data_IF_419495151699
#
_entry.id   IF_419495151699
#
_cell.length_a   1.000
_cell.length_b   1.000
_cell.length_c   1.000
_cell.angle_alpha   90.00
_cell.angle_beta   90.00
_cell.angle_gamma   90.00
#
_symmetry.space_group_name_H-M   'P 1'
#
loop_
_entity.id
_entity.type
_entity.pdbx_description
1 polymer ?
#
# COMPACT_ATOMS: atom_id res chain seq x y z
N UNK A 1 7.36 -10.78 3.62
CA UNK A 1 6.58 -10.16 2.84
C UNK A 1 5.47 -10.62 2.32
N UNK A 2 4.22 -9.58 3.02
CA UNK A 2 3.16 -10.36 2.52
C UNK A 2 2.81 -9.56 0.88
N UNK A 3 2.48 -10.37 0.08
CA UNK A 3 2.53 -10.23 -1.13
C UNK A 3 1.36 -10.49 -2.05
N UNK A 4 0.73 -8.75 -2.34
CA UNK A 4 -0.74 -9.19 -3.02
C UNK A 4 -0.68 -8.18 -4.04
N UNK A 5 -1.77 -8.60 -5.30
CA UNK A 5 -2.15 -8.36 -6.41
C UNK A 5 -3.42 -7.34 -6.52
N UNK A 6 -3.41 -6.09 -7.17
CA UNK A 6 -4.71 -5.94 -7.46
C UNK A 6 -4.92 -5.83 -8.81
N UNK A 7 -5.48 -6.01 -9.29
CA UNK A 7 -5.72 -6.07 -10.55
C UNK A 7 -7.54 -4.55 -11.08
N UNK A 8 -7.63 -4.21 -11.87
CA UNK A 8 -8.00 -2.89 -12.31
C UNK A 8 -8.63 -2.81 -13.47
N UNK A 9 -9.91 -2.63 -14.00
CA UNK A 9 -10.18 -2.53 -15.39
C UNK A 9 -10.35 -0.79 -15.33
N UNK A 10 -9.98 -0.39 -16.49
CA UNK A 10 -9.56 1.42 -16.56
C UNK A 10 -10.73 1.82 -18.03
N UNK A 11 -11.34 0.48 -18.71
CA UNK A 11 -11.85 1.02 -19.74
C UNK A 11 -12.91 -0.31 -19.60
N UNK A 12 -14.36 0.27 -20.20
CA UNK A 12 -15.62 0.22 -20.58
C UNK A 12 -15.15 -1.60 -21.76
N UNK A 13 -16.33 -2.14 -21.69
CA UNK A 13 -16.44 -2.77 -22.99
C UNK A 13 -16.53 -2.11 -24.28
N UNK A 14 -17.04 -0.89 -24.06
CA UNK A 14 -17.40 -0.13 -24.93
C UNK A 14 -16.05 1.07 -25.48
N UNK A 15 -14.88 1.05 -24.66
CA UNK A 15 -13.84 1.53 -24.72
C UNK A 15 -13.34 2.57 -24.19
N UNK A 16 -14.84 3.61 -23.32
CA UNK A 16 -14.23 4.24 -22.74
C UNK A 16 -13.89 4.37 -21.33
N UNK A 17 -13.53 5.08 -20.61
CA UNK A 17 -12.71 5.00 -19.19
C UNK A 17 -14.27 5.08 -18.19
N UNK A 18 -13.93 4.10 -17.02
CA UNK A 18 -14.78 3.98 -16.21
C UNK A 18 -15.03 5.13 -15.00
N UNK A 19 -13.67 5.95 -14.74
CA UNK A 19 -13.52 7.37 -14.48
C UNK A 19 -12.64 8.29 -15.23
N UNK A 20 -12.95 9.14 -15.93
CA UNK A 20 -12.70 10.30 -16.60
C UNK A 20 -11.34 11.07 -16.40
N UNK A 21 -10.78 11.45 -15.07
CA UNK A 21 -10.08 11.69 -14.53
C UNK A 21 -8.63 10.69 -14.52
N UNK A 22 -9.04 9.15 -14.81
CA UNK A 22 -7.64 8.21 -14.89
C UNK A 22 -7.79 7.54 -16.20
N UNK A 23 -7.21 8.01 -16.83
CA UNK A 23 -6.52 8.12 -18.33
C UNK A 23 -5.96 6.76 -18.69
N UNK A 24 -4.84 6.99 -17.41
CA UNK A 24 -3.81 5.70 -18.00
C UNK A 24 -3.45 5.14 -16.00
N UNK A 25 -2.75 3.80 -16.46
CA UNK A 25 -2.44 3.58 -15.26
C UNK A 25 -1.35 4.00 -14.81
N UNK A 26 -0.43 5.31 -15.08
CA UNK A 26 0.35 5.67 -14.44
C UNK A 26 -0.38 6.75 -13.48
N UNK A 27 -1.10 7.29 -14.13
CA UNK A 27 -2.40 8.38 -13.28
C UNK A 27 -2.79 8.04 -12.13
N UNK A 28 -3.52 6.49 -12.26
CA UNK A 28 -3.99 5.87 -11.70
C UNK A 28 -2.90 5.51 -10.12
N UNK A 29 -1.53 5.18 -10.58
CA UNK A 29 -1.16 4.87 -9.50
C UNK A 29 -0.53 5.91 -8.75
N UNK A 30 -0.07 7.57 -9.48
CA UNK A 30 -0.22 8.99 -8.61
C UNK A 30 -1.24 9.19 -7.87
N UNK A 31 -2.73 8.87 -8.27
CA UNK A 31 -3.66 9.03 -7.35
C UNK A 31 -3.58 8.54 -6.06
N UNK A 32 -3.50 7.00 -6.08
CA UNK A 32 -2.86 6.45 -5.33
C UNK A 32 -2.09 6.54 -4.23
N UNK A 33 -1.15 7.05 -4.51
CA UNK A 33 0.05 7.41 -4.03
C UNK A 33 -0.21 8.44 -2.58
N UNK A 34 -1.41 9.46 -3.60
CA UNK A 34 -2.06 10.80 -2.73
C UNK A 34 -2.73 10.69 -2.02
N UNK A 35 -4.09 9.19 -2.22
CA UNK A 35 -5.16 8.87 -1.49
C UNK A 35 -4.54 8.18 -0.14
N UNK A 36 -3.42 7.34 -0.50
CA UNK A 36 -3.17 5.97 1.13
C UNK A 36 -2.87 6.72 2.20
N UNK A 37 -1.89 7.29 2.29
CA UNK A 37 -1.45 8.44 3.43
C UNK A 37 -2.59 8.82 4.02
N UNK A 38 -3.99 9.63 3.53
CA UNK A 38 -4.92 9.82 4.01
C UNK A 38 -6.24 8.62 4.46
N UNK A 39 -6.03 7.69 4.29
CA UNK A 39 -6.56 6.32 4.47
C UNK A 39 -7.40 6.33 6.08
N UNK A 40 -8.04 6.28 6.53
CA UNK A 40 -8.43 6.57 7.92
C UNK A 40 -7.91 5.15 8.86
N UNK A 41 -7.42 3.81 8.24
CA UNK A 41 -6.73 2.56 8.60
C UNK A 41 -5.34 3.21 8.49
N UNK A 42 -4.72 3.93 8.36
CA UNK A 42 -3.10 4.52 8.23
C UNK A 42 -3.30 5.67 9.29
N UNK A 43 -4.00 6.19 9.14
CA UNK A 43 -3.55 7.87 10.11
C UNK A 43 -4.15 7.86 11.40
N UNK A 44 -5.43 6.35 11.39
CA UNK A 44 -5.55 6.43 13.23
C UNK A 44 -4.30 5.49 13.96
N UNK A 45 -3.64 5.34 13.14
CA UNK A 45 -2.51 4.24 13.81
C UNK A 45 -1.24 5.23 14.45
N UNK A 46 -0.88 6.49 13.77
CA UNK A 46 0.08 7.18 14.47
C UNK A 46 0.19 8.13 16.17
N UNK A 47 -0.24 6.88 16.38
CA UNK A 47 -0.06 7.53 18.11
C UNK A 47 1.15 6.48 18.85
N UNK A 48 2.77 6.17 18.95
CA UNK A 48 3.50 5.75 19.71
C UNK A 48 4.57 4.91 18.80
N UNK A 49 5.68 5.59 18.76
CA UNK A 49 6.64 5.38 17.91
C UNK A 49 7.49 4.15 19.44
N UNK A 50 7.61 3.23 18.88
CA UNK A 50 8.29 1.65 19.75
C UNK A 50 9.53 1.77 18.86
N UNK A 51 10.51 2.71 19.60
CA UNK A 51 11.90 2.66 19.75
C UNK A 51 12.20 1.58 20.80
N UNK A 52 12.34 0.52 20.11
CA UNK A 52 13.58 -0.79 20.87
C UNK A 52 14.69 -1.29 19.95
N UNK A 53 15.80 -0.55 19.81
CA UNK A 53 17.04 -0.71 19.83
C UNK A 53 17.40 -2.31 19.80
N UNK A 54 18.59 -2.31 18.79
CA UNK A 54 19.34 -3.17 18.53
C UNK A 54 20.08 -4.13 19.78
N UNK A 55 20.18 -4.94 19.67
CA UNK A 55 21.39 -5.77 19.99
C UNK A 55 20.65 -7.69 19.51
N UNK A 56 22.06 -7.44 19.11
CA UNK A 56 22.88 -9.25 19.33
C UNK A 56 21.85 -10.51 18.73
N UNK A 57 22.16 -11.46 17.93
CA UNK A 57 22.20 -12.65 17.70
C UNK A 57 22.53 -13.51 18.50
N UNK A 58 22.05 -14.45 19.07
CA UNK A 58 22.36 -15.59 20.09
C UNK A 58 21.74 -17.14 19.15
N UNK A 59 22.28 -17.56 18.90
CA UNK A 59 22.05 -19.64 18.49
C UNK A 59 23.01 -20.02 19.58
N UNK A 60 21.84 -20.74 19.94
CA UNK A 60 22.03 -22.05 21.22
C UNK A 60 21.16 -22.93 21.20
N UNK A 61 21.20 -23.91 21.92
CA UNK A 61 20.65 -25.58 20.70
C UNK A 61 19.85 -26.35 21.80
N UNK A 62 19.84 -27.33 21.61
CA UNK A 62 18.43 -28.61 22.01
C UNK A 62 18.60 -28.44 23.58
N UNK A 63 17.73 -29.40 24.23
CA UNK A 63 17.73 -30.28 25.31
C UNK A 63 16.86 -31.84 24.74
#
# INVERSE_FOLDING_TARGET
MQRGRVRVQLKKEDGTLWNPAISSRKQLMLQVAELVPRHPGRTKKQEAPSTSSAAAGSSKPGK
#
